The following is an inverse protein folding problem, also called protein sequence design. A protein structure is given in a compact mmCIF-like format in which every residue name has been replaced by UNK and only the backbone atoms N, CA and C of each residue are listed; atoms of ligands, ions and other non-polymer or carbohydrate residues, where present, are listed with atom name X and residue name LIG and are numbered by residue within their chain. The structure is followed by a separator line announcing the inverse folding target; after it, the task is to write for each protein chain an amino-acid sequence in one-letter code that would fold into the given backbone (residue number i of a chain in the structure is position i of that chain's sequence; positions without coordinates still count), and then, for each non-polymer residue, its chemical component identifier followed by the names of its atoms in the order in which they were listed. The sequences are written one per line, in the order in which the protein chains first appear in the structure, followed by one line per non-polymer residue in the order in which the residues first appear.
data_IF_439201389805
#
_entry.id   IF_439201389805
#
_cell.length_a   1.000
_cell.length_b   1.000
_cell.length_c   1.000
_cell.angle_alpha   90.00
_cell.angle_beta   90.00
_cell.angle_gamma   90.00
#
_symmetry.space_group_name_H-M   'P 1'
#
loop_
_entity.id
_entity.type
_entity.pdbx_description
1 polymer ?
#
# COMPACT_ATOMS: atom_id res chain seq x y z
N UNK A 1 28.37 -36.36 11.79
CA UNK A 1 26.97 -35.59 12.05
C UNK A 1 27.48 -34.17 12.93
N UNK A 2 27.53 -33.35 11.89
CA UNK A 2 27.67 -31.72 12.05
C UNK A 2 26.30 -31.01 12.37
N UNK A 3 25.45 -30.70 12.99
CA UNK A 3 24.52 -30.27 12.79
C UNK A 3 24.26 -28.94 12.80
N UNK A 4 24.11 -28.20 11.33
CA UNK A 4 23.75 -27.16 11.41
C UNK A 4 22.63 -26.20 11.91
N UNK A 5 23.31 -25.43 13.10
CA UNK A 5 22.52 -24.54 13.57
C UNK A 5 21.60 -23.36 12.52
N UNK A 6 20.46 -23.16 13.01
CA UNK A 6 19.50 -22.35 12.07
C UNK A 6 19.74 -21.13 12.18
N UNK A 7 19.99 -20.45 11.08
CA UNK A 7 19.80 -19.30 11.01
C UNK A 7 18.06 -18.51 11.77
N UNK A 8 18.70 -17.78 12.79
CA UNK A 8 17.26 -17.22 13.40
C UNK A 8 16.68 -16.34 12.68
N UNK A 9 15.94 -16.22 10.98
CA UNK A 9 15.56 -15.72 10.17
C UNK A 9 14.65 -14.85 10.90
N UNK A 10 14.79 -13.34 10.83
CA UNK A 10 13.96 -12.19 11.28
C UNK A 10 12.83 -12.38 11.08
N UNK A 11 11.61 -12.41 11.53
CA UNK A 11 10.42 -12.53 11.27
C UNK A 11 9.84 -10.98 9.83
N UNK A 12 9.70 -11.79 9.06
CA UNK A 12 8.87 -10.58 7.73
C UNK A 12 8.33 -9.76 8.40
N UNK A 13 7.74 -9.41 9.26
CA UNK A 13 6.82 -8.52 9.83
C UNK A 13 7.80 -7.77 9.94
N UNK A 14 9.12 -7.93 11.63
CA UNK A 14 9.64 -7.26 11.89
C UNK A 14 10.69 -6.68 10.67
N UNK A 15 10.90 -7.50 10.15
CA UNK A 15 12.04 -6.89 8.79
C UNK A 15 11.37 -5.65 8.12
N UNK A 16 10.06 -5.50 7.61
CA UNK A 16 9.33 -4.31 6.82
C UNK A 16 8.87 -3.07 7.69
N UNK A 17 8.68 -3.70 8.78
CA UNK A 17 8.67 -2.39 10.22
C UNK A 17 10.22 -1.45 10.61
N UNK A 18 11.34 -2.77 10.76
CA UNK A 18 12.23 -1.68 10.59
C UNK A 18 12.97 -0.66 9.47
N UNK A 19 12.30 -1.50 8.02
CA UNK A 19 12.77 -0.57 7.27
C UNK A 19 12.06 0.77 6.84
N UNK A 20 10.79 0.69 6.87
CA UNK A 20 9.51 1.72 6.99
C UNK A 20 10.12 2.80 8.29
N UNK A 21 10.47 2.15 9.15
CA UNK A 21 10.50 3.48 10.53
C UNK A 21 12.17 3.92 10.24
N UNK A 22 13.28 3.04 9.66
CA UNK A 22 14.41 4.05 9.20
C UNK A 22 14.48 4.50 7.93
N UNK A 23 13.25 4.73 6.95
CA UNK A 23 13.01 5.20 5.98
C UNK A 23 13.91 4.59 5.19
N UNK A 24 14.14 3.35 5.19
CA UNK A 24 15.27 2.71 4.13
C UNK A 24 14.01 1.93 3.43
N UNK A 25 13.01 2.65 2.54
CA UNK A 25 12.02 2.00 1.67
C UNK A 25 12.32 2.75 0.24
N UNK A 26 13.30 2.23 -0.41
CA UNK A 26 14.26 2.63 -2.14
C UNK A 26 13.28 2.08 -3.15
N UNK A 27 11.97 1.52 -2.45
CA UNK A 27 10.82 0.96 -3.45
C UNK A 27 9.85 2.20 -3.62
N UNK A 28 9.75 2.99 -2.37
CA UNK A 28 9.07 4.38 -2.46
C UNK A 28 9.28 5.22 -3.79
N UNK A 29 8.29 5.43 -4.58
CA UNK A 29 8.21 6.42 -5.58
C UNK A 29 7.65 7.82 -4.87
N UNK A 30 8.36 8.65 -5.17
CA UNK A 30 7.63 10.50 -5.17
C UNK A 30 6.52 10.61 -5.86
N UNK A 31 6.55 9.84 -7.26
CA UNK A 31 5.52 10.46 -8.47
C UNK A 31 5.02 8.69 -8.67
N UNK A 32 3.65 8.88 -9.69
CA UNK A 32 2.85 7.39 -9.80
C UNK A 32 4.26 6.99 -10.46
N UNK A 33 3.88 5.49 -10.68
CA UNK A 33 4.73 4.64 -11.22
C UNK A 33 4.45 4.84 -12.79
N UNK A 34 5.82 4.98 -13.58
CA UNK A 34 5.35 5.50 -15.30
C UNK A 34 4.70 5.17 -16.31
N UNK A 35 4.95 3.56 -15.85
CA UNK A 35 4.42 2.32 -16.63
C UNK A 35 2.90 1.95 -16.82
N UNK A 36 2.49 2.67 -15.35
CA UNK A 36 1.00 2.85 -14.97
C UNK A 36 0.48 3.75 -15.77
N UNK A 37 1.18 5.18 -16.10
CA UNK A 37 0.85 6.56 -16.71
C UNK A 37 0.40 6.16 -18.21
N UNK A 38 1.94 5.48 -18.48
CA UNK A 38 1.86 5.24 -19.90
C UNK A 38 1.21 3.88 -20.65
N UNK A 39 0.45 3.32 -19.48
CA UNK A 39 -0.72 2.05 -20.07
C UNK A 39 -1.77 2.09 -19.55
N UNK A 40 -2.29 3.73 -19.29
CA UNK A 40 -3.31 3.66 -18.97
C UNK A 40 -4.86 3.10 -19.16
N UNK A 41 -4.75 3.37 -20.67
CA UNK A 41 -5.51 3.14 -21.74
C UNK A 41 -5.81 1.68 -21.96
N UNK A 42 -4.94 0.73 -21.87
CA UNK A 42 -4.94 -0.83 -21.47
C UNK A 42 -5.16 -1.39 -20.19
N UNK A 43 -4.74 -0.59 -19.33
CA UNK A 43 -5.11 -1.06 -18.13
C UNK A 43 -6.75 -1.07 -17.70
N UNK A 44 -7.03 0.10 -17.70
CA UNK A 44 -8.68 0.83 -17.54
C UNK A 44 -9.40 0.44 -18.43
N UNK A 45 -8.95 0.12 -20.22
CA UNK A 45 -9.91 -0.12 -21.03
C UNK A 45 -11.15 0.39 -21.15
N UNK A 46 -11.16 1.60 -21.00
CA UNK A 46 -11.95 3.18 -21.18
C UNK A 46 -13.14 3.11 -19.89
N UNK A 47 -12.88 2.35 -18.80
CA UNK A 47 -13.65 2.18 -17.69
C UNK A 47 -13.70 3.44 -16.86
N UNK A 48 -14.67 3.80 -16.90
CA UNK A 48 -14.49 5.40 -15.83
C UNK A 48 -14.64 5.22 -14.75
N UNK A 49 -15.23 3.95 -14.15
CA UNK A 49 -15.46 3.07 -12.60
C UNK A 49 -14.86 1.95 -12.63
N UNK A 50 -13.35 2.18 -12.88
CA UNK A 50 -13.00 0.63 -12.33
C UNK A 50 -12.86 0.48 -10.76
N UNK A 51 -12.98 -1.13 -10.14
CA UNK A 51 -12.66 -1.01 -9.23
C UNK A 51 -10.45 -1.64 -8.84
N UNK A 52 -9.75 -0.88 -8.27
CA UNK A 52 -8.37 -1.38 -8.51
C UNK A 52 -7.92 -1.83 -7.11
N UNK A 53 -7.17 -2.96 -6.84
CA UNK A 53 -6.54 -3.06 -5.96
C UNK A 53 -4.90 -3.33 -5.68
N UNK A 54 -4.35 -2.82 -4.81
CA UNK A 54 -2.95 -2.43 -4.74
C UNK A 54 -2.85 -3.45 -3.43
N UNK A 55 -1.87 -4.62 -3.67
CA UNK A 55 -1.84 -5.47 -2.33
C UNK A 55 -0.31 -4.32 -1.92
N UNK A 56 -0.31 -4.56 -0.84
CA UNK A 56 1.01 -4.20 -0.18
C UNK A 56 1.22 -2.50 -0.73
N UNK A 57 0.54 -1.61 -0.59
CA UNK A 57 0.37 -0.52 -1.49
C UNK A 57 0.95 0.74 -0.64
N UNK A 58 1.75 0.26 0.38
CA UNK A 58 2.66 1.44 1.43
C UNK A 58 1.77 2.40 0.94
N UNK A 59 2.41 3.39 0.71
CA UNK A 59 2.04 5.29 0.39
C UNK A 59 1.72 5.22 -0.73
N UNK A 60 1.70 4.40 -2.03
CA UNK A 60 2.23 4.44 -3.13
C UNK A 60 0.98 5.71 -4.06
N UNK A 61 1.34 6.70 -4.78
CA UNK A 61 1.13 7.68 -5.28
C UNK A 61 0.06 7.33 -6.10
N UNK A 62 -0.09 5.60 -6.64
CA UNK A 62 -0.83 5.19 -7.77
C UNK A 62 -2.47 5.12 -7.27
N UNK A 63 -2.25 4.95 -5.97
CA UNK A 63 -3.54 5.27 -5.08
C UNK A 63 -4.81 6.26 -5.27
N UNK A 64 -4.02 7.26 -5.18
CA UNK A 64 -4.24 8.82 -5.03
C UNK A 64 -4.92 9.13 -6.77
N UNK A 65 -4.20 8.93 -7.79
CA UNK A 65 -4.21 8.55 -9.15
C UNK A 65 -4.92 8.21 -9.73
N UNK A 66 -5.83 6.69 -9.30
CA UNK A 66 -6.80 5.78 -9.22
C UNK A 66 -7.61 7.00 -9.07
N UNK A 67 -7.46 7.24 -8.02
CA UNK A 67 -9.02 7.92 -7.15
C UNK A 67 -9.29 9.12 -7.34
N UNK A 68 -8.19 9.80 -7.15
CA UNK A 68 -8.54 11.42 -8.83
C UNK A 68 -9.39 11.27 -10.08
N UNK A 69 -8.99 9.90 -10.63
CA UNK A 69 -9.90 9.73 -11.73
C UNK A 69 -10.86 9.47 -11.69
N UNK A 70 -11.89 9.18 -10.59
CA UNK A 70 -13.05 8.63 -9.94
C UNK A 70 -12.89 7.35 -10.19
N UNK A 71 -11.95 6.17 -9.90
CA UNK A 71 -12.18 5.02 -9.57
C UNK A 71 -11.80 4.82 -8.09
N UNK A 72 -12.89 3.19 -8.10
CA UNK A 72 -12.81 3.06 -6.59
C UNK A 72 -11.09 1.90 -5.84
N UNK A 73 -11.18 2.33 -5.04
CA UNK A 73 -9.48 1.96 -5.10
C UNK A 73 -9.32 1.62 -3.45
N UNK A 74 -9.26 0.15 -3.60
CA UNK A 74 -8.20 -0.65 -2.05
C UNK A 74 -6.82 -0.73 -2.17
N UNK A 75 -6.47 -0.18 -0.94
CA UNK A 75 -5.09 -0.61 -0.78
C UNK A 75 -5.13 -1.46 0.44
N UNK A 76 -4.10 -2.66 0.57
CA UNK A 76 -3.59 -3.39 1.36
C UNK A 76 -2.15 -3.27 1.83
N UNK A 77 -2.22 -3.22 3.36
CA UNK A 77 -1.17 -2.14 3.82
C UNK A 77 -1.14 -2.96 5.06
N UNK A 78 0.47 -3.63 5.55
CA UNK A 78 0.41 -4.33 6.62
C UNK A 78 1.15 -3.45 7.79
N UNK A 79 1.56 -2.27 7.96
CA UNK A 79 1.82 -1.94 8.41
C UNK A 79 1.06 -0.08 8.55
N UNK A 80 -0.24 -0.42 10.02
CA UNK A 80 -0.68 0.83 9.87
C UNK A 80 -0.68 2.12 10.09
N UNK A 81 0.52 2.18 10.64
CA UNK A 81 1.47 3.43 10.78
C UNK A 81 1.98 4.30 9.35
N UNK A 82 1.84 3.07 8.57
CA UNK A 82 2.02 3.04 6.56
C UNK A 82 0.87 3.43 6.40
N UNK A 83 0.00 3.11 6.44
CA UNK A 83 -1.51 2.89 5.96
C UNK A 83 -1.94 4.50 6.26
N UNK A 84 -1.95 4.64 7.72
CA UNK A 84 -2.82 6.12 7.97
C UNK A 84 -1.69 7.20 7.38
N UNK A 85 -0.21 6.76 7.52
CA UNK A 85 0.30 7.80 6.91
C UNK A 85 -0.10 8.64 5.62
N UNK A 86 -0.49 7.50 4.32
CA UNK A 86 -0.91 7.72 3.23
C UNK A 86 -2.06 8.47 3.15
N UNK A 87 -3.37 9.07 4.24
CA UNK A 87 -4.25 9.86 4.24
C UNK A 87 -3.61 11.27 4.29
N UNK A 88 -2.69 10.97 5.82
CA UNK A 88 -2.77 11.93 6.56
C UNK A 88 -1.61 13.14 5.35
N UNK A 89 -0.33 12.31 4.32
CA UNK A 89 0.63 12.58 4.03
C UNK A 89 -0.16 13.63 2.54
N UNK A 90 -1.17 13.08 1.85
CA UNK A 90 -2.22 13.94 1.16
C UNK A 90 -3.42 14.12 1.25
N UNK A 91 -3.01 14.86 2.64
CA UNK A 91 -4.49 15.73 3.31
C UNK A 91 -6.01 15.04 2.76
N UNK A 92 -5.71 13.47 2.55
CA UNK A 92 -7.50 12.90 2.21
C UNK A 92 -8.06 12.95 3.67
N UNK A 93 -9.18 13.33 3.58
CA UNK A 93 -10.05 13.00 4.59
C UNK A 93 -10.28 11.52 4.70
N UNK A 94 -10.75 11.08 5.87
CA UNK A 94 -10.61 9.61 6.39
C UNK A 94 -11.41 9.19 7.53
N UNK A 95 -12.20 8.23 7.38
CA UNK A 95 -12.78 7.98 8.77
C UNK A 95 -12.21 6.49 8.94
N UNK A 96 -12.21 6.42 10.31
CA UNK A 96 -11.54 4.93 10.65
C UNK A 96 -12.35 3.56 11.34
N UNK A 97 -12.19 2.29 10.87
CA UNK A 97 -13.09 1.50 11.03
C UNK A 97 -12.65 0.32 11.39
N UNK A 98 -12.59 -0.87 12.01
CA UNK A 98 -12.21 -1.94 12.10
C UNK A 98 -13.65 -3.18 11.33
N UNK A 99 -12.30 -3.99 10.66
CA UNK A 99 -13.26 -5.26 9.73
C UNK A 99 -13.59 -6.56 11.19
N UNK A 100 -14.56 -6.84 11.80
CA UNK A 100 -14.43 -7.84 12.47
C UNK A 100 -14.05 -9.12 12.52
N UNK A 101 -14.28 -9.44 10.99
CA UNK A 101 -13.72 -10.69 10.14
C UNK A 101 -12.36 -10.67 10.17
N UNK A 102 -11.55 -9.61 9.11
CA UNK A 102 -10.30 -9.61 9.23
C UNK A 102 -9.23 -9.24 10.52
N UNK A 103 -9.99 -8.60 11.32
CA UNK A 103 -9.52 -7.94 12.30
C UNK A 103 -8.21 -7.63 12.51
N UNK A 104 -8.71 -6.43 11.32
CA UNK A 104 -8.07 -5.51 10.76
C UNK A 104 -8.57 -3.91 10.90
N UNK A 105 -7.39 -2.73 10.72
CA UNK A 105 -7.98 -1.19 10.72
C UNK A 105 -8.64 -0.93 9.06
N UNK A 106 -9.66 -0.39 8.86
CA UNK A 106 -10.17 0.25 7.83
C UNK A 106 -10.07 1.60 7.98
N UNK A 107 -9.30 2.48 6.52
CA UNK A 107 -8.96 3.93 6.54
C UNK A 107 -10.19 4.33 5.50
N UNK A 108 -10.94 4.88 5.09
CA UNK A 108 -11.97 4.87 4.21
C UNK A 108 -12.49 6.48 4.02
N UNK A 109 -12.70 7.13 3.14
CA UNK A 109 -13.29 8.25 2.63
C UNK A 109 -14.79 8.23 2.53
#
# INVERSE_FOLDING_TARGET
MVGTKGTSEVPQSEFWITRWNDGNTPWQLDRVYPLLEKNQDVILAGKQDAQVYLPMCGKAPDLEWFYSKGHRVVGVEFIEAVARGFFVDNSVPFEEAECPVLKCKIFQT
#
